data_IF_486804984020
#
_entry.id   IF_486804984020
#
_cell.length_a   1.000
_cell.length_b   1.000
_cell.length_c   1.000
_cell.angle_alpha   90.00
_cell.angle_beta   90.00
_cell.angle_gamma   90.00
#
_symmetry.space_group_name_H-M   'P 1'
#
loop_
_entity.id
_entity.type
_entity.pdbx_description
1 polymer ?
#
# COMPACT_ATOMS: atom_id res chain seq x y z
N UNK A 1 71.22 -26.19 28.19
CA UNK A 1 71.01 -25.73 26.57
C UNK A 1 70.42 -24.29 26.78
N UNK A 2 71.28 -23.39 26.86
CA UNK A 2 71.64 -22.44 26.05
C UNK A 2 70.80 -22.87 24.69
N UNK A 3 69.67 -21.87 24.26
CA UNK A 3 70.15 -20.31 23.72
C UNK A 3 69.54 -19.05 24.91
N UNK A 4 70.40 -18.06 24.73
CA UNK A 4 69.79 -16.50 24.97
C UNK A 4 70.06 -15.52 23.49
N UNK A 5 69.07 -15.04 23.47
CA UNK A 5 69.25 -13.49 23.09
C UNK A 5 68.44 -12.21 23.84
N UNK A 6 69.44 -10.95 24.11
CA UNK A 6 68.44 -9.62 24.45
C UNK A 6 68.71 -9.36 23.21
N UNK A 7 68.28 -7.70 23.11
CA UNK A 7 67.40 -7.09 23.85
C UNK A 7 66.97 -6.03 23.20
N UNK A 8 66.14 -5.15 23.50
CA UNK A 8 66.10 -3.77 24.30
C UNK A 8 64.30 -3.98 24.68
N UNK A 9 63.96 -3.02 25.69
CA UNK A 9 64.55 -2.05 26.44
C UNK A 9 64.12 -0.96 26.42
N UNK A 10 62.78 -0.43 27.30
CA UNK A 10 62.67 1.25 27.81
C UNK A 10 61.67 0.94 28.94
N UNK A 11 61.28 2.02 29.22
CA UNK A 11 60.71 2.08 30.74
C UNK A 11 59.13 2.39 30.86
N UNK A 12 58.51 1.68 31.89
CA UNK A 12 57.01 2.09 32.40
C UNK A 12 57.19 3.14 33.66
N UNK A 13 56.35 4.36 33.37
CA UNK A 13 56.02 4.87 34.20
C UNK A 13 54.24 4.79 33.92
N UNK A 14 53.58 5.41 35.25
CA UNK A 14 52.24 5.68 35.08
C UNK A 14 51.53 6.77 35.10
N UNK A 15 50.61 7.27 34.26
CA UNK A 15 50.18 8.49 34.48
C UNK A 15 48.14 8.14 33.95
N UNK A 16 47.71 8.80 35.02
CA UNK A 16 46.13 8.36 34.88
C UNK A 16 45.61 9.87 33.83
N UNK A 17 44.69 9.64 33.22
CA UNK A 17 42.79 10.09 33.31
C UNK A 17 42.87 9.91 31.66
N UNK A 18 41.13 10.48 31.92
CA UNK A 18 40.12 11.01 30.83
C UNK A 18 39.75 9.84 29.98
N UNK A 19 38.22 9.04 29.64
CA UNK A 19 37.53 9.07 29.17
C UNK A 19 37.72 8.58 27.36
N UNK A 20 36.57 7.91 26.83
CA UNK A 20 36.61 7.01 25.35
C UNK A 20 36.21 8.04 24.49
N UNK A 21 36.94 8.11 23.77
CA UNK A 21 36.76 9.02 22.41
C UNK A 21 36.74 8.07 21.12
N UNK A 22 35.94 8.48 20.64
CA UNK A 22 35.23 7.72 19.21
C UNK A 22 36.10 7.37 18.48
N UNK A 23 36.34 5.82 18.19
CA UNK A 23 36.71 5.16 17.05
C UNK A 23 35.50 5.18 15.63
N UNK A 24 36.07 6.18 14.83
CA UNK A 24 35.31 6.47 13.57
C UNK A 24 35.92 5.15 12.55
N UNK A 25 35.29 3.84 12.22
CA UNK A 25 35.70 3.19 10.94
C UNK A 25 34.14 3.40 9.92
N UNK A 26 35.15 4.47 9.03
CA UNK A 26 34.68 4.81 7.83
C UNK A 26 34.46 3.19 6.42
N UNK A 27 33.28 2.39 6.54
CA UNK A 27 33.02 2.31 5.57
C UNK A 27 32.77 3.05 4.79
N UNK A 28 33.13 2.58 3.22
CA UNK A 28 33.23 3.17 2.16
C UNK A 28 31.59 3.38 1.15
N UNK A 29 30.98 4.33 1.55
CA UNK A 29 29.37 4.61 0.59
C UNK A 29 29.78 3.80 -0.61
N UNK A 30 30.71 3.46 -1.64
CA UNK A 30 30.64 2.74 -2.94
C UNK A 30 30.40 1.40 -2.56
N UNK A 31 30.66 0.69 -1.67
CA UNK A 31 30.93 -0.65 -1.61
C UNK A 31 28.99 -1.32 -1.03
N UNK A 32 28.52 0.30 -0.33
CA UNK A 32 26.66 0.30 0.15
C UNK A 32 25.82 -0.16 -0.83
N UNK A 33 26.30 1.29 -1.84
CA UNK A 33 25.94 1.35 -3.26
C UNK A 33 26.23 -0.02 -3.90
N UNK A 34 27.26 -0.68 -4.18
CA UNK A 34 27.30 -1.94 -5.05
C UNK A 34 26.67 -2.95 -4.73
N UNK A 35 25.88 -3.05 -3.08
CA UNK A 35 25.45 -3.85 -2.82
C UNK A 35 24.10 -4.09 -3.15
N UNK A 36 23.61 -2.54 -2.79
CA UNK A 36 22.11 -1.83 -3.27
C UNK A 36 21.80 -2.09 -4.80
N UNK A 37 23.06 -1.72 -5.47
CA UNK A 37 23.23 -2.40 -7.21
C UNK A 37 22.78 -3.68 -7.54
N UNK A 38 23.64 -4.66 -6.56
CA UNK A 38 23.71 -6.11 -6.71
C UNK A 38 22.78 -7.06 -6.83
N UNK A 39 21.76 -6.75 -5.04
CA UNK A 39 20.49 -6.70 -5.58
C UNK A 39 18.87 -6.07 -5.99
N UNK A 40 19.16 -4.87 -6.15
CA UNK A 40 18.32 -4.53 -7.09
C UNK A 40 18.77 -5.24 -8.73
N UNK A 41 19.67 -5.12 -9.36
CA UNK A 41 20.70 -5.94 -10.82
C UNK A 41 19.90 -7.65 -10.54
N UNK A 42 19.97 -8.34 -9.18
CA UNK A 42 19.58 -9.43 -9.17
C UNK A 42 17.82 -9.78 -9.19
N UNK A 43 17.28 -8.77 -8.89
CA UNK A 43 15.92 -8.78 -8.80
C UNK A 43 15.55 -8.25 -10.30
N UNK A 44 16.28 -7.52 -10.70
CA UNK A 44 15.70 -7.02 -12.51
C UNK A 44 16.41 -8.26 -13.21
N UNK A 45 17.02 -8.46 -13.06
CA UNK A 45 17.18 -9.77 -13.72
C UNK A 45 16.03 -11.48 -13.63
N UNK A 46 16.17 -11.71 -12.20
CA UNK A 46 14.91 -12.94 -12.02
C UNK A 46 13.65 -12.18 -13.14
N UNK A 47 13.18 -11.00 -12.61
CA UNK A 47 12.17 -10.66 -13.47
C UNK A 47 11.93 -9.82 -15.29
N UNK A 48 13.10 -10.02 -15.48
CA UNK A 48 12.96 -10.08 -16.59
C UNK A 48 13.42 -11.64 -17.90
N UNK A 49 13.79 -12.64 -16.87
CA UNK A 49 14.05 -13.71 -17.67
C UNK A 49 12.59 -14.33 -17.12
N UNK A 50 11.53 -14.20 -16.24
CA UNK A 50 10.76 -14.75 -16.32
C UNK A 50 9.18 -14.38 -17.00
N UNK A 51 9.39 -12.93 -17.67
CA UNK A 51 8.73 -12.47 -18.86
C UNK A 51 9.40 -12.68 -20.92
N UNK A 52 10.80 -13.09 -20.57
CA UNK A 52 11.31 -14.42 -21.54
C UNK A 52 10.82 -15.53 -21.61
N UNK A 53 10.30 -16.10 -20.54
CA UNK A 53 10.13 -17.47 -20.73
C UNK A 53 8.40 -17.59 -20.74
N UNK A 54 7.79 -16.20 -20.25
CA UNK A 54 6.37 -16.05 -21.01
C UNK A 54 6.50 -16.30 -22.36
N UNK A 55 7.04 -15.14 -22.97
CA UNK A 55 7.00 -14.65 -24.33
C UNK A 55 7.47 -16.48 -25.40
N UNK A 56 8.09 -16.96 -24.67
CA UNK A 56 8.46 -18.83 -25.49
C UNK A 56 7.60 -19.24 -25.94
N UNK A 57 6.41 -19.21 -24.89
CA UNK A 57 5.30 -20.38 -25.20
C UNK A 57 4.05 -19.94 -25.81
N UNK A 58 4.21 -19.09 -26.68
CA UNK A 58 3.13 -18.44 -27.92
C UNK A 58 3.28 -18.15 -28.68
N UNK A 59 3.64 -18.98 -29.98
CA UNK A 59 4.27 -19.52 -30.69
C UNK A 59 3.25 -20.07 -31.92
N UNK A 60 2.20 -19.68 -32.53
CA UNK A 60 1.81 -19.74 -33.97
C UNK A 60 0.42 -19.87 -33.87
N UNK A 61 -0.01 -19.12 -35.28
CA UNK A 61 -1.55 -18.48 -36.69
C UNK A 61 -0.98 -16.91 -36.12
N UNK A 62 -2.03 -16.22 -36.41
CA UNK A 62 -2.32 -16.49 -38.00
C UNK A 62 -2.38 -15.00 -38.93
N UNK A 63 -2.20 -15.04 -40.01
CA UNK A 63 -2.26 -13.60 -40.16
C UNK A 63 -3.86 -13.59 -40.76
N UNK A 64 -5.06 -12.23 -40.48
CA UNK A 64 -6.32 -12.13 -40.51
C UNK A 64 -6.20 -10.54 -40.66
N UNK A 65 -6.60 -10.30 -42.26
CA UNK A 65 -6.95 -8.85 -42.38
C UNK A 65 -8.33 -8.95 -41.62
N UNK A 66 -9.02 -7.54 -41.30
CA UNK A 66 -10.19 -7.55 -40.95
C UNK A 66 -10.64 -6.11 -41.99
N UNK A 67 -11.87 -6.71 -42.40
CA UNK A 67 -12.48 -5.59 -43.60
C UNK A 67 -13.74 -5.17 -42.19
N UNK A 68 -13.45 -3.60 -42.44
CA UNK A 68 -14.67 -2.93 -41.78
C UNK A 68 -15.80 -3.04 -42.90
N UNK A 69 -17.05 -3.59 -42.43
CA UNK A 69 -18.35 -2.86 -43.42
C UNK A 69 -19.11 -1.72 -42.77
N UNK A 70 -19.47 -0.95 -43.44
CA UNK A 70 -20.07 0.30 -43.33
C UNK A 70 -21.54 -0.28 -42.38
N UNK A 71 -22.10 0.70 -41.11
CA UNK A 71 -23.20 0.50 -41.20
C UNK A 71 -23.98 2.31 -41.00
N UNK A 72 -24.36 2.33 -41.57
CA UNK A 72 -25.33 3.68 -41.68
C UNK A 72 -26.82 3.98 -40.61
N UNK A 73 -26.59 5.72 -40.08
CA UNK A 73 -27.80 6.11 -39.36
C UNK A 73 -29.40 5.12 -39.24
N UNK A 74 -29.49 5.20 -37.97
CA UNK A 74 -31.00 5.49 -37.37
C UNK A 74 -30.89 5.86 -35.78
N UNK A 75 -31.04 7.41 -35.27
CA UNK A 75 -30.56 7.74 -33.87
C UNK A 75 -32.49 8.64 -34.03
N UNK A 76 -33.63 8.19 -33.73
CA UNK A 76 -34.50 8.74 -33.92
C UNK A 76 -34.82 9.19 -32.38
N UNK A 77 -34.88 10.56 -31.99
CA UNK A 77 -35.83 11.09 -30.90
C UNK A 77 -36.36 11.40 -29.89
N UNK A 78 -36.51 10.60 -28.96
CA UNK A 78 -37.57 10.51 -27.93
C UNK A 78 -37.51 11.55 -26.59
N UNK A 79 -37.32 12.63 -26.76
CA UNK A 79 -38.06 13.59 -25.35
C UNK A 79 -39.45 14.39 -25.54
N UNK A 80 -39.87 13.96 -24.92
CA UNK A 80 -41.63 14.56 -24.52
C UNK A 80 -41.62 16.06 -23.70
N UNK A 81 -41.89 16.66 -23.83
CA UNK A 81 -42.11 18.27 -23.50
C UNK A 81 -44.01 18.19 -22.75
N UNK A 82 -44.21 18.00 -21.52
CA UNK A 82 -45.60 18.58 -21.10
C UNK A 82 -45.78 19.50 -20.93
N UNK A 83 -46.99 20.04 -21.60
CA UNK A 83 -47.57 21.68 -21.28
C UNK A 83 -48.83 21.47 -21.49
N UNK A 84 -49.23 22.68 -19.80
CA UNK A 84 -51.09 22.86 -19.72
C UNK A 84 -50.77 23.90 -19.30
N UNK A 85 -51.73 24.83 -20.33
CA UNK A 85 -52.46 26.56 -20.32
C UNK A 85 -52.98 26.71 -18.63
N UNK A 86 -52.50 28.40 -18.88
CA UNK A 86 -53.82 28.82 -18.42
C UNK A 86 -53.35 30.10 -18.62
N UNK A 87 -54.60 31.45 -19.33
CA UNK A 87 -54.71 32.69 -19.89
C UNK A 87 -54.62 33.73 -19.38
N UNK A 88 -54.40 35.00 -19.63
CA UNK A 88 -55.26 36.10 -19.76
C UNK A 88 -55.04 37.12 -20.55
N UNK A 89 -55.96 38.05 -20.72
CA UNK A 89 -55.75 38.71 -21.84
C UNK A 89 -55.14 40.39 -21.93
N UNK A 90 -54.58 41.14 -22.75
CA UNK A 90 -55.06 42.77 -22.90
C UNK A 90 -54.54 43.12 -24.62
N UNK A 91 -55.44 43.51 -25.20
CA UNK A 91 -55.41 44.94 -26.04
C UNK A 91 -54.00 45.47 -26.44
N UNK A 92 -54.06 46.19 -27.57
CA UNK A 92 -53.59 47.31 -28.41
C UNK A 92 -52.26 47.75 -28.80
N UNK A 93 -52.15 47.97 -30.57
CA UNK A 93 -52.19 48.68 -31.42
C UNK A 93 -50.41 48.52 -31.38
N UNK A 94 -50.05 49.85 -32.71
CA UNK A 94 -48.65 49.91 -33.32
C UNK A 94 -48.40 50.68 -32.95
N UNK A 95 -46.87 50.60 -33.10
CA UNK A 95 -45.80 52.01 -33.46
C UNK A 95 -43.99 51.60 -33.65
N UNK A 96 -43.82 51.81 -34.83
CA UNK A 96 -42.16 51.95 -34.96
C UNK A 96 -41.05 52.02 -33.43
N UNK A 97 -39.83 51.75 -33.85
CA UNK A 97 -38.88 52.17 -33.97
C UNK A 97 -37.52 50.62 -33.69
N UNK A 98 -36.66 50.44 -34.84
CA UNK A 98 -35.00 50.13 -34.66
C UNK A 98 -34.45 50.05 -32.86
N UNK A 99 -33.88 49.28 -33.42
CA UNK A 99 -32.59 49.38 -32.22
C UNK A 99 -32.16 47.53 -32.45
N UNK A 100 -30.52 47.01 -32.35
CA UNK A 100 -30.01 45.85 -32.56
C UNK A 100 -30.35 44.52 -32.94
N UNK A 101 -29.94 43.95 -33.55
CA UNK A 101 -29.71 42.53 -33.31
C UNK A 101 -28.35 42.44 -32.68
N UNK A 102 -29.24 41.74 -31.46
CA UNK A 102 -28.52 40.78 -30.04
C UNK A 102 -28.07 39.38 -30.27
N UNK A 103 -27.72 39.26 -31.89
CA UNK A 103 -27.24 37.54 -31.34
C UNK A 103 -27.01 37.02 -30.03
N UNK A 104 -27.72 36.29 -29.86
CA UNK A 104 -27.70 35.77 -28.55
C UNK A 104 -26.66 34.41 -28.88
N UNK A 105 -24.98 34.53 -28.73
CA UNK A 105 -24.51 33.69 -28.96
C UNK A 105 -24.85 32.25 -28.12
N UNK A 106 -25.33 31.51 -28.39
CA UNK A 106 -24.89 30.18 -27.18
C UNK A 106 -23.62 29.36 -27.24
N UNK A 107 -23.16 30.24 -25.86
CA UNK A 107 -21.70 29.80 -25.67
C UNK A 107 -22.10 27.74 -25.54
N UNK A 108 -21.62 27.79 -26.26
CA UNK A 108 -21.45 26.27 -26.69
C UNK A 108 -20.25 25.72 -25.30
N UNK A 109 -21.06 25.54 -23.90
CA UNK A 109 -20.04 24.68 -22.96
C UNK A 109 -19.71 23.53 -23.16
N UNK A 110 -18.81 23.61 -24.04
CA UNK A 110 -17.82 21.75 -24.43
C UNK A 110 -17.56 21.54 -22.81
N UNK A 111 -18.56 20.73 -22.41
CA UNK A 111 -17.95 20.16 -21.04
C UNK A 111 -16.81 19.05 -21.61
N UNK A 112 -15.66 19.27 -21.02
CA UNK A 112 -14.34 18.37 -21.63
C UNK A 112 -14.62 17.42 -20.18
N UNK A 113 -15.07 16.26 -20.47
CA UNK A 113 -14.96 15.38 -19.91
C UNK A 113 -13.59 14.81 -20.00
N UNK A 114 -12.81 15.06 -19.02
CA UNK A 114 -11.62 14.15 -18.95
C UNK A 114 -11.93 12.60 -18.39
N UNK A 115 -11.68 11.60 -18.84
CA UNK A 115 -11.93 10.45 -18.38
C UNK A 115 -10.68 10.09 -17.22
N UNK A 116 -11.61 9.57 -16.31
CA UNK A 116 -10.68 9.71 -15.07
C UNK A 116 -9.27 8.73 -15.03
N UNK A 117 -8.20 8.97 -15.45
CA UNK A 117 -6.71 8.29 -15.45
C UNK A 117 -6.27 7.37 -14.68
N UNK A 118 -6.26 5.99 -15.36
CA UNK A 118 -5.62 5.09 -14.66
C UNK A 118 -4.04 5.36 -13.84
N UNK A 119 -4.04 5.11 -12.33
CA UNK A 119 -2.58 5.14 -11.75
C UNK A 119 -2.38 3.74 -11.02
N UNK A 120 -0.92 3.87 -11.71
CA UNK A 120 -0.22 2.62 -10.25
C UNK A 120 1.15 3.56 -10.33
N UNK A 121 1.11 4.41 -8.87
CA UNK A 121 2.47 4.96 -8.69
C UNK A 121 2.43 3.87 -7.02
N UNK A 122 4.25 3.35 -6.83
CA UNK A 122 5.13 3.27 -5.48
C UNK A 122 5.65 4.30 -4.88
N UNK A 123 5.81 4.06 -3.75
CA UNK A 123 6.71 4.71 -3.22
C UNK A 123 8.37 5.11 -3.75
N UNK A 124 8.69 4.25 -4.78
CA UNK A 124 10.02 4.58 -5.54
C UNK A 124 9.60 5.48 -6.78
N UNK A 125 8.54 6.14 -7.18
CA UNK A 125 8.01 7.42 -8.07
C UNK A 125 8.07 8.56 -6.96
N UNK A 126 8.07 8.20 -6.08
CA UNK A 126 8.10 9.65 -4.60
C UNK A 126 9.33 10.45 -4.45
N UNK A 127 9.88 11.94 -4.64
CA UNK A 127 10.83 12.48 -4.44
C UNK A 127 10.84 12.66 -3.04
N UNK A 128 11.71 12.05 -2.16
CA UNK A 128 12.29 12.68 -0.65
C UNK A 128 12.39 14.28 -1.06
N UNK A 129 11.90 14.93 -0.05
CA UNK A 129 11.67 16.47 0.14
C UNK A 129 12.13 16.51 2.01
N UNK A 130 12.94 16.92 1.73
CA UNK A 130 14.05 17.06 3.24
C UNK A 130 14.13 15.71 3.83
N UNK A 131 13.17 15.09 4.86
CA UNK A 131 13.31 14.03 5.55
C UNK A 131 11.99 13.11 5.40
N UNK A 132 11.14 13.78 4.16
CA UNK A 132 9.89 12.55 4.36
C UNK A 132 9.37 12.51 2.54
N UNK A 133 8.57 11.20 2.64
CA UNK A 133 7.93 11.18 1.50
C UNK A 133 6.54 11.71 1.66
N UNK A 134 5.97 12.09 0.61
CA UNK A 134 4.68 12.57 0.62
C UNK A 134 3.79 12.48 -0.48
N UNK A 135 2.63 11.98 -0.68
CA UNK A 135 1.59 11.60 -1.56
C UNK A 135 0.48 12.60 -1.37
N UNK A 136 -0.36 13.38 -2.01
CA UNK A 136 -1.80 13.84 -2.04
C UNK A 136 -2.44 13.65 -3.06
N UNK A 137 -3.68 13.14 -3.01
CA UNK A 137 -4.47 12.59 -3.86
C UNK A 137 -5.95 13.42 -3.27
N UNK A 138 -7.31 13.54 -4.32
CA UNK A 138 -8.78 13.57 -4.00
C UNK A 138 -9.11 13.10 -2.84
N UNK A 139 -8.62 11.85 -2.34
CA UNK A 139 -9.28 10.81 -1.29
C UNK A 139 -8.68 10.23 -0.66
N UNK A 140 -7.19 10.80 -0.66
CA UNK A 140 -6.33 10.22 0.48
C UNK A 140 -5.00 11.46 0.84
N UNK A 141 -4.15 10.96 1.99
CA UNK A 141 -2.65 11.45 1.42
C UNK A 141 -1.88 10.79 2.26
N UNK A 142 -0.96 10.62 2.08
CA UNK A 142 0.48 9.51 2.23
C UNK A 142 1.75 10.39 2.86
N UNK A 143 1.93 10.05 4.29
CA UNK A 143 3.20 10.34 4.54
C UNK A 143 4.18 9.47 5.06
N UNK A 144 5.78 9.07 4.72
CA UNK A 144 6.72 8.56 5.43
C UNK A 144 7.41 9.04 5.79
N UNK A 145 8.78 9.01 6.25
CA UNK A 145 9.82 9.14 7.23
C UNK A 145 11.12 8.16 7.62
N UNK A 146 12.48 8.09 6.89
CA UNK A 146 13.26 7.65 7.66
C UNK A 146 13.53 6.73 9.08
N UNK A 147 12.99 8.17 10.16
CA UNK A 147 13.23 8.51 11.08
C UNK A 147 14.58 8.62 11.77
N UNK A 148 14.92 7.67 12.68
CA UNK A 148 16.29 7.29 12.92
C UNK A 148 17.03 6.59 12.32
N UNK A 149 16.54 5.75 11.84
CA UNK A 149 16.97 4.53 11.37
C UNK A 149 18.31 4.84 9.68
N UNK A 150 19.38 4.28 9.81
CA UNK A 150 20.48 4.10 8.55
C UNK A 150 19.72 3.97 7.19
N UNK A 151 18.29 3.48 7.08
CA UNK A 151 17.87 3.16 5.92
C UNK A 151 16.40 3.19 5.85
N UNK A 152 15.92 3.36 4.78
CA UNK A 152 14.16 3.43 4.38
C UNK A 152 13.66 1.82 3.81
N UNK A 153 13.03 1.56 4.80
CA UNK A 153 13.25 -0.15 4.14
C UNK A 153 11.16 -0.07 4.21
N UNK A 154 10.80 0.88 4.18
CA UNK A 154 9.24 0.93 4.28
C UNK A 154 8.71 1.31 2.68
N UNK A 155 7.99 0.61 2.31
CA UNK A 155 7.29 0.98 0.76
C UNK A 155 5.60 0.96 1.09
N UNK A 156 5.49 1.80 0.04
CA UNK A 156 4.03 1.93 -0.39
C UNK A 156 3.66 2.10 -1.94
N UNK A 157 2.49 1.59 -1.96
CA UNK A 157 1.88 1.13 -3.39
C UNK A 157 0.22 1.86 -3.61
N UNK A 158 -0.39 2.92 -4.33
CA UNK A 158 -1.41 2.95 -5.22
C UNK A 158 -1.88 2.56 -6.21
N UNK A 159 -3.02 2.01 -6.54
CA UNK A 159 -3.36 1.47 -8.01
C UNK A 159 -5.05 2.22 -7.75
N UNK A 160 -5.36 2.79 -9.11
CA UNK A 160 -6.55 3.15 -9.46
C UNK A 160 -7.13 2.47 -10.54
N UNK A 161 -7.95 1.79 -10.83
CA UNK A 161 -8.05 1.95 -12.01
C UNK A 161 -9.60 2.18 -12.23
N UNK A 162 -10.39 3.00 -13.05
CA UNK A 162 -11.39 4.02 -13.58
C UNK A 162 -12.22 3.15 -14.24
N UNK A 163 -11.90 1.63 -14.84
CA UNK A 163 -12.67 0.71 -15.63
C UNK A 163 -13.12 0.11 -14.25
N UNK A 164 -12.78 -0.25 -13.47
CA UNK A 164 -13.51 -1.59 -12.26
C UNK A 164 -13.54 -0.27 -11.15
N UNK A 165 -13.51 0.73 -11.05
CA UNK A 165 -13.56 1.38 -9.79
C UNK A 165 -13.14 1.33 -8.77
N UNK A 166 -11.70 0.77 -8.82
CA UNK A 166 -11.15 0.17 -7.94
C UNK A 166 -9.96 0.96 -7.67
N UNK A 167 -9.62 0.81 -6.14
CA UNK A 167 -8.48 1.58 -5.70
C UNK A 167 -7.90 0.97 -4.84
N UNK A 168 -6.51 0.58 -5.19
CA UNK A 168 -6.06 -0.67 -3.85
C UNK A 168 -4.62 0.43 -3.07
N UNK A 169 -4.50 0.00 -2.22
CA UNK A 169 -3.73 1.10 -1.40
C UNK A 169 -2.75 -0.18 -1.05
N UNK A 170 -1.44 -0.16 -0.54
CA UNK A 170 -0.59 -1.13 0.14
C UNK A 170 0.67 -0.47 0.69
N UNK A 171 0.77 -1.01 2.16
CA UNK A 171 2.25 -0.17 2.91
C UNK A 171 2.80 -1.68 3.48
N UNK A 172 4.37 -1.64 3.10
CA UNK A 172 4.78 -2.86 3.25
C UNK A 172 6.21 -2.38 4.34
N UNK A 173 6.03 -2.89 5.32
CA UNK A 173 7.29 -2.50 6.45
C UNK A 173 8.04 -3.90 5.79
N UNK A 174 9.44 -2.91 5.61
CA UNK A 174 10.80 -4.07 5.07
C UNK A 174 11.43 -4.05 6.39
N UNK A 175 12.30 -5.45 6.53
CA UNK A 175 13.46 -5.75 7.50
C UNK A 175 14.17 -6.93 6.93
N UNK A 176 15.35 -6.39 7.42
CA UNK A 176 16.78 -7.28 7.09
C UNK A 176 16.67 -6.82 5.35
N UNK A 177 16.47 -5.86 5.14
CA UNK A 177 16.74 -5.59 3.87
C UNK A 177 15.71 -4.88 2.72
N UNK A 178 15.44 -4.13 2.13
CA UNK A 178 14.31 -3.55 1.03
C UNK A 178 13.57 -4.16 0.34
N UNK A 179 14.26 -5.41 -0.06
CA UNK A 179 14.13 -6.40 -1.26
C UNK A 179 12.54 -7.04 -1.26
N UNK A 180 12.29 -7.56 -0.03
CA UNK A 180 11.18 -7.86 -0.16
C UNK A 180 9.84 -7.19 -0.06
N UNK A 181 9.83 -5.79 0.47
CA UNK A 181 9.06 -4.43 0.25
C UNK A 181 8.77 -3.91 -0.88
N UNK A 182 10.05 -3.84 -1.45
CA UNK A 182 9.93 -3.27 -3.19
C UNK A 182 9.47 -4.83 -3.80
N UNK A 183 9.44 -5.69 -4.24
CA UNK A 183 8.60 -6.69 -4.57
C UNK A 183 7.14 -6.91 -4.36
N UNK A 184 7.05 -6.41 -3.35
CA UNK A 184 5.73 -6.26 -2.86
C UNK A 184 4.97 -4.52 -3.28
N UNK A 185 5.81 -3.72 -3.68
CA UNK A 185 5.26 -2.47 -4.20
C UNK A 185 5.04 -2.58 -5.80
N UNK A 186 5.79 -3.77 -6.37
CA UNK A 186 6.13 -3.58 -7.71
C UNK A 186 5.06 -4.23 -7.95
N UNK A 187 4.30 -5.43 -7.46
CA UNK A 187 3.59 -6.71 -7.91
C UNK A 187 2.15 -7.03 -7.13
N UNK A 188 2.18 -6.28 -6.03
CA UNK A 188 1.07 -6.94 -4.90
C UNK A 188 -0.54 -6.48 -6.00
N UNK A 189 -0.60 -5.15 -6.00
CA UNK A 189 -1.89 -4.67 -6.68
C UNK A 189 -1.98 -4.65 -8.03
N UNK A 190 -1.34 -5.29 -8.73
CA UNK A 190 -0.81 -5.91 -10.04
C UNK A 190 -1.71 -7.27 -10.13
N UNK A 191 -1.57 -8.14 -9.16
CA UNK A 191 -1.71 -9.22 -8.85
C UNK A 191 -3.04 -9.54 -8.40
N UNK A 192 -3.61 -8.18 -7.52
CA UNK A 192 -5.09 -8.70 -6.45
C UNK A 192 -5.89 -8.21 -8.20
N UNK A 193 -5.80 -6.90 -8.79
CA UNK A 193 -6.17 -6.27 -9.81
C UNK A 193 -6.76 -7.47 -10.68
N UNK A 194 -5.56 -7.86 -11.71
CA UNK A 194 -5.87 -9.47 -12.62
C UNK A 194 -6.59 -10.57 -12.16
N UNK A 195 -6.53 -10.32 -10.65
CA UNK A 195 -7.27 -11.35 -10.11
C UNK A 195 -9.11 -11.33 -9.83
N UNK A 196 -9.04 -10.17 -9.61
CA UNK A 196 -10.65 -9.70 -9.29
C UNK A 196 -10.87 -9.52 -11.07
N UNK A 197 -9.93 -8.44 -11.86
CA UNK A 197 -10.83 -9.07 -13.34
C UNK A 197 -10.97 -10.44 -13.92
N UNK A 198 -10.40 -11.46 -13.41
CA UNK A 198 -10.70 -12.77 -13.73
C UNK A 198 -11.59 -13.25 -13.33
N UNK A 199 -11.89 -12.93 -11.96
CA UNK A 199 -13.22 -13.66 -11.52
C UNK A 199 -14.66 -12.35 -11.98
N UNK A 200 -14.58 -11.52 -12.19
CA UNK A 200 -15.47 -10.46 -12.94
C UNK A 200 -15.99 -11.05 -14.47
N UNK A 201 -14.70 -11.51 -15.20
CA UNK A 201 -14.84 -12.10 -16.54
C UNK A 201 -15.70 -13.01 -16.26
N UNK A 202 -15.00 -14.23 -15.48
CA UNK A 202 -16.03 -15.33 -14.89
C UNK A 202 -17.39 -15.22 -14.54
N UNK A 203 -17.60 -14.50 -13.61
CA UNK A 203 -19.17 -13.96 -13.15
C UNK A 203 -19.71 -13.39 -14.76
N UNK A 204 -19.49 -12.80 -15.85
CA UNK A 204 -20.07 -12.37 -16.84
C UNK A 204 -20.16 -13.81 -18.14
N UNK A 205 -19.74 -14.62 -18.06
CA UNK A 205 -19.78 -15.78 -18.52
C UNK A 205 -20.44 -16.75 -18.01
N UNK A 206 -20.78 -16.90 -16.61
CA UNK A 206 -21.53 -17.86 -16.18
C UNK A 206 -22.82 -17.33 -16.11
N UNK A 207 -23.78 -16.43 -17.27
CA UNK A 207 -24.88 -16.18 -17.17
C UNK A 207 -25.42 -17.01 -17.80
N UNK A 208 -25.03 -18.26 -18.59
CA UNK A 208 -25.79 -19.55 -19.21
C UNK A 208 -26.37 -20.60 -17.50
N UNK A 209 -26.13 -19.90 -16.69
CA UNK A 209 -27.31 -20.58 -15.27
C UNK A 209 -27.10 -21.48 -14.49
N UNK A 210 -25.73 -21.39 -14.61
CA UNK A 210 -24.90 -22.25 -13.74
C UNK A 210 -24.00 -21.30 -12.59
N UNK A 211 -24.72 -21.42 -11.40
CA UNK A 211 -23.73 -20.77 -10.32
C UNK A 211 -22.86 -21.13 -9.44
N UNK A 212 -21.35 -21.65 -10.06
CA UNK A 212 -20.39 -22.44 -9.20
C UNK A 212 -19.88 -21.36 -9.12
N UNK A 213 -19.89 -20.59 -8.23
CA UNK A 213 -19.34 -19.59 -7.43
C UNK A 213 -18.20 -20.09 -6.09
N UNK A 214 -17.34 -20.80 -6.80
CA UNK A 214 -16.43 -21.45 -5.86
C UNK A 214 -15.37 -20.65 -4.74
N UNK A 215 -15.11 -19.32 -5.49
CA UNK A 215 -14.39 -18.51 -4.59
C UNK A 215 -14.65 -17.27 -3.86
N UNK A 216 -15.35 -17.19 -2.77
CA UNK A 216 -15.38 -16.10 -1.83
C UNK A 216 -14.44 -15.08 -2.35
N UNK A 217 -14.36 -13.76 -2.29
CA UNK A 217 -13.46 -13.05 -2.50
C UNK A 217 -12.18 -12.94 -1.45
N UNK A 218 -12.91 -13.12 -0.23
CA UNK A 218 -11.88 -13.05 1.00
C UNK A 218 -10.83 -14.29 0.68
N UNK A 219 -11.25 -15.85 0.69
CA UNK A 219 -10.42 -16.47 -0.08
C UNK A 219 -9.55 -16.53 -0.72
N UNK A 220 -10.49 -15.52 -2.32
CA UNK A 220 -9.43 -15.09 -3.34
C UNK A 220 -7.80 -14.12 -3.14
N UNK A 221 -8.57 -13.23 -2.28
CA UNK A 221 -7.08 -12.58 -1.37
C UNK A 221 -6.29 -13.28 -0.68
N UNK A 222 -6.80 -14.44 0.20
CA UNK A 222 -5.74 -15.41 1.09
C UNK A 222 -5.08 -16.13 -0.06
N UNK A 223 -5.32 -16.80 -1.07
CA UNK A 223 -5.12 -17.56 -2.15
C UNK A 223 -3.30 -16.51 -3.29
N UNK A 224 -3.93 -15.39 -3.26
CA UNK A 224 -3.40 -14.61 -4.41
C UNK A 224 -2.06 -13.87 -3.09
N UNK A 225 -2.22 -13.80 -2.48
CA UNK A 225 -1.10 -13.30 -1.35
C UNK A 225 0.05 -14.85 -1.13
N UNK A 226 -0.89 -16.09 -0.77
CA UNK A 226 0.10 -17.17 -0.34
C UNK A 226 0.99 -17.34 -1.51
N UNK A 227 0.42 -17.39 -2.83
CA UNK A 227 0.86 -16.97 -4.73
C UNK A 227 2.15 -16.19 -4.63
N UNK A 228 1.97 -14.90 -4.23
CA UNK A 228 3.12 -13.89 -4.21
C UNK A 228 4.19 -14.01 -3.49
N UNK A 229 4.44 -14.53 -2.01
CA UNK A 229 5.05 -15.40 -1.56
C UNK A 229 5.66 -16.32 -2.13
N UNK A 230 4.88 -17.30 -2.69
CA UNK A 230 5.50 -18.52 -3.15
C UNK A 230 6.13 -18.32 -4.21
N UNK A 231 5.92 -17.25 -4.99
CA UNK A 231 6.47 -16.77 -6.42
C UNK A 231 7.52 -16.00 -5.83
N UNK A 232 7.65 -15.25 -4.46
CA UNK A 232 8.96 -14.34 -3.99
C UNK A 232 10.25 -15.42 -3.77
N UNK A 233 9.76 -16.54 -3.18
CA UNK A 233 10.52 -17.45 -2.34
C UNK A 233 11.20 -18.32 -3.66
N UNK A 234 10.97 -18.09 -5.03
CA UNK A 234 11.61 -18.94 -6.01
C UNK A 234 12.64 -17.84 -6.62
N UNK A 235 12.15 -16.48 -6.81
CA UNK A 235 13.60 -15.52 -6.99
C UNK A 235 14.44 -15.61 -6.47
N UNK A 236 14.79 -15.31 -5.64
CA UNK A 236 16.65 -15.15 -4.70
C UNK A 236 16.05 -15.91 -3.50
N UNK A 237 16.74 -17.18 -3.02
CA UNK A 237 17.06 -17.66 -1.52
C UNK A 237 17.82 -16.44 -0.74
N UNK A 238 18.75 -15.97 -1.41
CA UNK A 238 19.53 -14.78 -0.72
C UNK A 238 18.57 -13.40 -0.20
N UNK A 239 18.16 -13.05 -1.75
CA UNK A 239 17.51 -11.86 -0.82
C UNK A 239 16.05 -11.86 -0.42
N UNK A 240 15.67 -13.02 0.30
CA UNK A 240 14.36 -13.47 0.99
C UNK A 240 14.97 -14.46 1.80
N UNK A 241 15.83 -15.15 2.53
CA UNK A 241 16.16 -15.81 3.75
C UNK A 241 16.08 -15.61 5.25
N UNK A 242 16.30 -14.26 4.96
CA UNK A 242 17.12 -13.86 6.36
C UNK A 242 16.22 -12.03 6.15
N UNK A 243 15.78 -12.07 5.23
CA UNK A 243 15.05 -10.32 4.83
C UNK A 243 13.57 -10.72 4.51
N UNK A 244 12.48 -9.81 4.60
CA UNK A 244 11.16 -9.97 4.94
C UNK A 244 10.46 -8.56 4.88
N UNK A 245 9.16 -8.62 4.78
CA UNK A 245 8.27 -8.04 5.06
C UNK A 245 6.61 -7.99 5.95
N UNK A 246 6.70 -7.08 6.28
CA UNK A 246 4.94 -6.56 6.59
C UNK A 246 4.27 -6.28 5.85
N UNK A 247 3.02 -6.49 5.26
CA UNK A 247 2.08 -5.66 4.45
C UNK A 247 0.42 -5.93 5.17
N UNK A 248 0.11 -4.35 4.81
CA UNK A 248 -1.41 -4.38 5.15
C UNK A 248 -1.59 -3.50 3.78
N UNK A 249 -3.05 -3.84 3.84
CA UNK A 249 -3.63 -3.39 2.28
C UNK A 249 -4.74 -2.95 2.48
N UNK A 250 -5.68 -1.88 1.94
CA UNK A 250 -6.65 -1.58 1.76
C UNK A 250 -7.43 -1.09 0.54
N UNK A 251 -8.49 -2.34 -0.26
CA UNK A 251 -8.80 -2.40 -1.28
C UNK A 251 -10.06 -1.96 -1.18
N UNK A 252 -10.79 -0.87 -2.03
CA UNK A 252 -11.62 -0.08 -1.78
C UNK A 252 -12.24 -0.41 -3.91
N UNK A 253 -13.57 -1.12 -3.75
CA UNK A 253 -14.41 -1.77 -4.95
C UNK A 253 -15.45 -1.07 -5.01
N UNK A 254 -15.74 -0.34 -6.27
CA UNK A 254 -17.22 0.04 -6.16
C UNK A 254 -17.66 1.50 -5.50
N UNK A 255 -16.64 2.08 -4.64
CA UNK A 255 -17.07 2.76 -3.67
C UNK A 255 -18.07 2.14 -2.81
N UNK A 256 -18.60 0.73 -3.02
CA UNK A 256 -19.26 0.15 -2.10
C UNK A 256 -18.28 -0.64 -0.59
N UNK A 257 -17.60 -1.74 -1.81
CA UNK A 257 -16.83 -2.46 -0.49
C UNK A 257 -15.32 -2.17 0.06
N UNK A 258 -15.41 -2.30 1.16
CA UNK A 258 -13.69 -1.96 1.68
C UNK A 258 -13.17 -3.32 2.04
N UNK A 259 -12.29 -3.80 1.38
CA UNK A 259 -11.40 -5.21 2.41
C UNK A 259 -10.41 -4.66 2.59
N UNK A 260 -9.77 -4.92 3.96
CA UNK A 260 -8.27 -4.88 4.20
C UNK A 260 -7.68 -6.55 4.48
N UNK A 261 -6.21 -6.49 4.08
CA UNK A 261 -5.80 -7.66 4.18
C UNK A 261 -4.82 -7.32 5.00
N UNK A 262 -4.54 -7.92 5.95
CA UNK A 262 -2.88 -8.46 6.94
C UNK A 262 -2.19 -9.33 7.14
N UNK A 263 -0.81 -9.27 6.99
CA UNK A 263 0.35 -10.02 7.30
C UNK A 263 1.30 -9.31 8.16
N UNK A 264 1.22 -9.43 9.49
CA UNK A 264 2.24 -8.82 10.43
C UNK A 264 1.72 -7.77 11.03
N UNK A 265 2.17 -6.56 11.40
CA UNK A 265 2.36 -5.79 12.49
C UNK A 265 2.08 -3.79 11.99
N UNK A 266 2.04 -3.89 11.05
CA UNK A 266 1.33 -3.22 10.47
C UNK A 266 0.24 -2.90 10.42
N UNK A 267 -0.83 -1.84 10.67
CA UNK A 267 -1.93 -1.91 11.45
C UNK A 267 -3.46 -0.69 10.32
N UNK A 268 -4.03 -1.13 10.56
CA UNK A 268 -5.61 -0.19 9.88
C UNK A 268 -6.27 -0.32 10.94
N UNK A 269 -7.03 1.30 11.23
CA UNK A 269 -8.29 1.40 11.73
C UNK A 269 -8.97 2.54 11.14
N UNK A 270 -10.37 2.58 11.52
CA UNK A 270 -11.40 3.45 10.82
C UNK A 270 -12.23 4.32 11.87
N UNK A 271 -12.70 5.35 11.75
CA UNK A 271 -13.14 6.38 12.25
C UNK A 271 -15.00 6.18 11.58
N UNK A 272 -15.69 5.55 12.43
CA UNK A 272 -17.62 5.41 11.68
C UNK A 272 -18.10 7.01 12.13
N UNK A 273 -19.29 7.06 11.81
CA UNK A 273 -20.17 8.29 12.02
C UNK A 273 -20.41 8.80 12.94
N UNK A 274 -20.29 7.65 14.14
CA UNK A 274 -20.33 8.32 15.65
C UNK A 274 -18.96 8.66 16.52
N UNK A 275 -18.27 8.69 15.26
CA UNK A 275 -16.35 9.27 15.66
C UNK A 275 -15.40 8.25 17.01
N UNK A 276 -16.22 6.84 16.62
CA UNK A 276 -15.80 5.60 17.37
C UNK A 276 -14.39 4.91 16.60
N UNK A 277 -13.73 4.18 16.93
CA UNK A 277 -12.61 3.94 16.42
C UNK A 277 -13.53 2.73 16.56
N UNK A 278 -12.98 2.05 14.61
CA UNK A 278 -13.42 0.39 14.29
C UNK A 278 -11.67 -0.08 13.76
N UNK A 279 -11.67 -1.34 14.47
CA UNK A 279 -10.41 -2.00 14.21
C UNK A 279 -10.94 -2.77 13.26
N UNK A 280 -9.94 -2.46 11.83
CA UNK A 280 -9.81 -3.26 10.52
C UNK A 280 -8.47 -4.14 10.69
N UNK A 281 -7.95 -4.35 11.03
CA UNK A 281 -6.87 -5.43 11.26
C UNK A 281 -6.90 -5.56 12.66
N UNK A 282 -5.61 -6.86 12.91
CA UNK A 282 -5.14 -7.11 13.84
C UNK A 282 -3.72 -7.48 13.48
N UNK A 283 -2.56 -7.25 14.97
CA UNK A 283 -1.36 -7.41 14.54
C UNK A 283 -0.89 -8.76 14.91
N UNK A 284 0.05 -8.87 13.96
CA UNK A 284 0.59 -10.46 13.91
C UNK A 284 1.51 -10.45 14.82
N UNK A 285 1.31 -10.18 16.20
CA UNK A 285 2.85 -10.74 17.44
C UNK A 285 3.06 -12.10 17.56
N UNK A 286 4.20 -12.31 18.21
CA UNK A 286 4.61 -14.05 18.35
C UNK A 286 3.85 -14.07 19.68
N UNK A 287 3.61 -13.07 20.76
CA UNK A 287 3.06 -13.42 22.06
C UNK A 287 0.96 -13.58 22.00
N UNK A 288 0.56 -13.13 20.89
CA UNK A 288 -0.22 -13.36 20.84
C UNK A 288 -0.76 -15.22 20.79
N UNK A 289 -1.66 -15.59 22.04
CA UNK A 289 -2.14 -16.77 22.24
C UNK A 289 -2.50 -17.86 20.96
N UNK A 290 -2.77 -17.24 19.80
CA UNK A 290 -2.90 -18.00 18.61
C UNK A 290 -1.81 -18.12 17.82
N UNK A 291 -0.84 -17.08 17.65
CA UNK A 291 0.20 -17.24 16.78
C UNK A 291 1.43 -18.30 17.81
N UNK A 292 1.71 -17.65 18.96
CA UNK A 292 2.57 -18.92 20.04
C UNK A 292 2.01 -20.04 20.07
N UNK A 293 0.40 -20.21 19.95
CA UNK A 293 0.37 -21.71 20.13
C UNK A 293 0.33 -22.53 18.47
N UNK A 294 0.52 -21.81 17.68
CA UNK A 294 1.12 -22.24 16.39
C UNK A 294 2.57 -22.30 16.34
N UNK A 295 3.58 -21.76 16.48
CA UNK A 295 4.86 -21.44 16.48
C UNK A 295 4.99 -22.64 17.45
N UNK A 296 4.82 -22.91 18.79
CA UNK A 296 5.32 -24.10 19.70
C UNK A 296 4.68 -25.52 19.33
N UNK A 297 3.51 -25.78 18.57
CA UNK A 297 3.39 -26.63 17.89
C UNK A 297 3.87 -27.41 16.31
N UNK A 298 5.03 -25.78 15.73
CA UNK A 298 5.92 -26.65 15.02
C UNK A 298 6.91 -26.77 15.16
N UNK A 299 7.12 -26.89 16.66
CA UNK A 299 8.56 -26.88 17.29
C UNK A 299 9.67 -25.85 17.29
N UNK A 300 8.89 -24.62 17.34
CA UNK A 300 9.28 -23.58 17.34
C UNK A 300 8.95 -23.00 19.00
N UNK A 301 9.79 -21.92 19.46
CA UNK A 301 9.46 -21.28 20.39
C UNK A 301 9.34 -19.73 19.91
N UNK A 302 8.96 -19.28 21.41
CA UNK A 302 8.54 -17.41 21.30
C UNK A 302 9.54 -16.86 22.44
N UNK A 303 10.30 -16.35 22.49
CA UNK A 303 11.40 -15.69 23.70
C UNK A 303 11.12 -13.83 23.66
N UNK A 304 11.24 -13.60 24.99
CA UNK A 304 11.49 -12.30 24.80
C UNK A 304 12.56 -11.80 25.73
N UNK A 305 12.93 -10.81 24.26
CA UNK A 305 14.42 -10.55 23.71
C UNK A 305 14.73 -8.98 23.49
N UNK A 306 15.20 -8.24 23.98
CA UNK A 306 15.48 -6.58 23.72
C UNK A 306 13.87 -5.99 24.12
N UNK A 307 13.45 -6.00 24.87
CA UNK A 307 12.14 -5.62 24.99
C UNK A 307 10.87 -5.94 24.07
N UNK A 308 10.51 -7.12 23.24
CA UNK A 308 9.64 -7.42 22.58
C UNK A 308 9.82 -8.95 22.53
N UNK A 309 8.27 -9.55 21.82
CA UNK A 309 8.55 -11.03 21.73
C UNK A 309 8.99 -11.61 20.22
N UNK A 310 9.37 -12.93 19.89
CA UNK A 310 10.30 -12.92 19.05
C UNK A 310 10.55 -14.56 18.70
N UNK A 311 9.92 -14.84 17.27
CA UNK A 311 10.00 -16.08 17.19
C UNK A 311 11.35 -16.66 16.79
N UNK A 312 11.83 -17.71 17.49
CA UNK A 312 13.07 -18.67 17.18
C UNK A 312 14.33 -17.14 18.31
N UNK A 313 13.43 -16.39 18.91
CA UNK A 313 14.78 -14.75 19.19
C UNK A 313 15.14 -14.09 18.02
N UNK A 314 14.48 -13.89 16.88
CA UNK A 314 14.67 -13.40 15.75
C UNK A 314 14.25 -12.10 15.45
N UNK A 315 12.84 -12.92 15.01
CA UNK A 315 11.94 -12.17 14.37
C UNK A 315 10.57 -11.74 15.20
N UNK A 316 10.46 -10.38 15.16
CA UNK A 316 9.29 -9.80 16.18
C UNK A 316 7.81 -9.61 15.67
N UNK A 317 8.05 -10.31 14.30
CA UNK A 317 6.49 -10.97 13.71
C UNK A 317 5.92 -12.15 13.77
N UNK A 318 5.23 -12.60 13.90
CA UNK A 318 4.59 -14.47 13.38
C UNK A 318 4.32 -14.26 12.29
N UNK A 319 4.04 -13.43 11.52
CA UNK A 319 3.66 -13.55 10.01
C UNK A 319 4.18 -12.30 8.86
N UNK A 320 4.63 -12.69 8.22
CA UNK A 320 5.05 -11.90 7.04
C UNK A 320 5.54 -12.60 5.48
N UNK A 321 5.84 -11.99 4.72
CA UNK A 321 6.38 -12.17 3.48
C UNK A 321 8.06 -12.49 3.26
N UNK A 322 8.18 -13.23 2.84
CA UNK A 322 10.19 -12.98 2.68
C UNK A 322 10.36 -14.43 3.69
N UNK A 323 11.22 -14.01 4.39
CA UNK A 323 12.11 -15.23 5.73
C UNK A 323 11.72 -16.33 5.87
N UNK A 324 12.19 -17.11 4.62
CA UNK A 324 12.43 -18.18 3.99
C UNK A 324 12.79 -19.40 4.83
N UNK A 325 13.49 -18.79 5.83
CA UNK A 325 14.24 -19.63 6.65
C UNK A 325 13.17 -20.46 7.73
N UNK A 326 12.83 -19.08 8.35
CA UNK A 326 11.66 -19.29 9.39
C UNK A 326 10.19 -20.46 8.59
N UNK A 327 10.58 -20.04 7.52
CA UNK A 327 9.28 -20.38 7.03
C UNK A 327 9.65 -22.30 6.89
N UNK A 328 10.62 -22.31 6.01
CA UNK A 328 11.15 -23.42 6.27
C UNK A 328 10.95 -24.56 7.03
N UNK A 329 11.32 -23.58 8.35
CA UNK A 329 11.08 -24.46 10.17
C UNK A 329 9.98 -24.70 10.50
N UNK A 330 8.75 -23.94 9.45
CA UNK A 330 7.58 -24.11 9.67
C UNK A 330 6.84 -22.79 11.07
N UNK A 331 7.44 -22.10 11.82
CA UNK A 331 7.77 -21.25 12.48
C UNK A 331 7.00 -20.50 12.11
N UNK A 332 7.00 -19.98 11.27
CA UNK A 332 6.62 -18.63 10.16
C UNK A 332 5.85 -19.17 9.36
N UNK A 333 4.41 -18.01 8.86
CA UNK A 333 3.31 -18.20 7.69
C UNK A 333 3.18 -16.86 7.20
N UNK A 334 2.64 -16.71 5.77
CA UNK A 334 2.30 -15.58 5.22
C UNK A 334 0.82 -15.68 5.34
N UNK A 335 0.26 -16.39 5.48
CA UNK A 335 -1.23 -16.56 5.74
C UNK A 335 -2.14 -14.92 6.08
N UNK A 336 -2.91 -14.38 5.49
CA UNK A 336 -3.00 -13.39 5.88
C UNK A 336 -4.38 -13.28 6.22
N UNK A 337 -4.83 -12.09 7.26
CA UNK A 337 -6.04 -12.18 8.24
C UNK A 337 -6.92 -10.95 6.98
N UNK A 338 -7.91 -11.20 6.47
CA UNK A 338 -8.56 -10.61 5.41
C UNK A 338 -10.09 -10.14 5.94
N UNK A 339 -10.64 -8.88 6.64
CA UNK A 339 -11.74 -8.73 6.63
C UNK A 339 -12.80 -7.38 5.64
N UNK A 340 -13.28 -8.09 5.18
CA UNK A 340 -14.50 -7.22 4.18
C UNK A 340 -15.56 -6.59 4.77
N UNK A 341 -15.80 -5.43 4.28
CA UNK A 341 -17.32 -4.57 5.23
C UNK A 341 -17.74 -3.74 3.91
N UNK A 342 -19.01 -3.86 4.02
CA UNK A 342 -20.24 -3.08 2.86
C UNK A 342 -20.23 -1.87 3.85
N UNK A 343 -19.73 -0.99 2.94
CA UNK A 343 -19.83 0.77 3.25
C UNK A 343 -21.13 1.47 3.19
N UNK A 344 -22.09 0.81 2.49
CA UNK A 344 -23.91 1.02 2.42
C UNK A 344 -24.24 0.69 4.25
N UNK A 345 -23.91 -0.33 4.03
CA UNK A 345 -24.30 -0.75 5.78
C UNK A 345 -23.77 -0.21 6.97
N UNK A 346 -22.49 -0.20 6.65
CA UNK A 346 -21.71 0.18 7.85
C UNK A 346 -20.82 1.51 7.38
N UNK A 347 -21.21 2.13 7.46
CA UNK A 347 -20.43 3.37 6.95
C UNK A 347 -19.25 4.34 7.30
N UNK A 348 -17.98 4.17 6.97
CA UNK A 348 -16.68 4.96 7.36
C UNK A 348 -16.33 6.62 6.96
N UNK A 349 -16.04 7.31 8.13
CA UNK A 349 -15.46 8.35 7.80
C UNK A 349 -14.03 8.58 6.94
N UNK A 350 -13.10 7.91 7.86
CA UNK A 350 -11.72 7.61 7.26
C UNK A 350 -11.30 6.61 8.12
N UNK A 351 -9.67 6.09 6.93
CA UNK A 351 -9.32 5.33 7.57
C UNK A 351 -7.49 6.16 7.58
N UNK A 352 -6.96 5.20 8.48
CA UNK A 352 -5.56 5.53 9.10
C UNK A 352 -4.48 4.21 9.42
N UNK A 353 -4.08 3.74 8.12
CA UNK A 353 -3.18 2.72 8.19
C UNK A 353 -1.56 2.75 8.41
N UNK A 354 -0.78 2.54 8.85
CA UNK A 354 0.78 2.55 9.04
C UNK A 354 1.50 1.84 9.23
N UNK A 355 2.65 1.80 9.63
CA UNK A 355 3.80 0.78 10.48
C UNK A 355 3.66 0.61 11.79
N UNK A 356 4.68 -0.53 12.22
CA UNK A 356 4.93 -0.05 13.85
C UNK A 356 5.49 0.76 14.28
N UNK A 357 6.55 1.65 13.47
CA UNK A 357 7.07 3.23 13.95
C UNK A 357 5.96 4.05 14.36
N UNK A 358 4.79 3.77 13.61
CA UNK A 358 3.24 4.93 14.05
C UNK A 358 3.05 4.12 15.58
N UNK A 359 2.58 2.79 15.36
CA UNK A 359 1.56 2.27 15.93
C UNK A 359 2.24 2.29 17.75
N UNK A 360 3.59 2.02 17.46
CA UNK A 360 4.23 1.54 18.81
C UNK A 360 4.08 2.67 19.93
N UNK A 361 4.12 4.14 19.59
CA UNK A 361 3.95 5.34 20.11
C UNK A 361 2.39 6.22 19.88
N UNK A 362 1.31 5.39 19.14
CA UNK A 362 0.51 5.90 19.17
C UNK A 362 -0.84 5.09 19.37
N UNK A 363 -1.55 5.03 20.19
CA UNK A 363 -2.64 3.68 20.30
C UNK A 363 -3.72 4.05 19.33
N UNK A 364 -4.47 3.21 18.87
CA UNK A 364 -5.53 3.15 17.67
C UNK A 364 -6.39 4.08 17.92
N UNK A 365 -6.83 4.16 19.59
CA UNK A 365 -7.81 5.30 20.04
C UNK A 365 -8.04 6.66 19.68
N UNK A 366 -6.42 7.03 20.15
CA UNK A 366 -5.71 8.19 19.73
C UNK A 366 -5.15 8.43 18.73
N UNK A 367 -5.07 7.73 17.68
CA UNK A 367 -5.20 8.23 16.64
C UNK A 367 -6.34 8.75 15.60
N UNK A 368 -7.22 7.65 15.71
CA UNK A 368 -8.71 8.18 15.54
C UNK A 368 -8.86 9.65 15.91
N UNK A 369 -8.88 9.91 17.31
CA UNK A 369 -9.52 11.37 18.44
C UNK A 369 -8.25 12.41 17.75
N UNK A 370 -7.31 12.41 17.38
CA UNK A 370 -6.26 13.47 16.69
C UNK A 370 -6.91 13.42 15.03
N UNK A 371 -6.88 12.64 14.26
CA UNK A 371 -7.58 13.20 13.18
C UNK A 371 -8.66 13.72 13.26
N UNK A 372 -9.41 13.66 14.10
CA UNK A 372 -10.86 13.91 14.32
C UNK A 372 -10.79 15.55 14.98
N UNK A 373 -9.69 15.60 16.62
CA UNK A 373 -9.54 16.87 16.65
C UNK A 373 -9.09 17.56 15.30
N UNK A 374 -8.07 16.95 14.43
CA UNK A 374 -7.31 18.12 13.36
C UNK A 374 -8.53 18.56 12.26
N UNK A 375 -9.65 17.33 11.83
CA UNK A 375 -10.44 17.68 11.24
C UNK A 375 -11.46 18.71 11.57
N UNK A 376 -11.53 19.11 12.92
CA UNK A 376 -12.36 19.97 13.96
C UNK A 376 -11.86 21.44 13.62
N UNK A 377 -10.51 21.37 13.70
CA UNK A 377 -9.99 22.67 14.84
C UNK A 377 -8.93 23.54 13.49
N UNK A 378 -9.16 22.64 12.01
CA UNK A 378 -8.63 23.19 10.81
C UNK A 378 -9.62 23.76 9.75
N UNK A 379 -8.90 24.44 9.08
CA UNK A 379 -9.70 24.19 7.48
C UNK A 379 -10.36 23.13 6.95
N UNK A 380 -11.55 22.55 6.18
CA UNK A 380 -11.86 21.52 6.04
C UNK A 380 -10.88 21.15 4.72
N UNK A 381 -10.21 22.46 3.80
CA UNK A 381 -9.44 21.88 3.12
C UNK A 381 -7.98 21.28 3.13
N UNK A 382 -7.41 21.39 4.60
CA UNK A 382 -6.29 21.00 5.03
C UNK A 382 -6.33 19.45 5.14
N UNK A 383 -7.22 18.84 5.69
CA UNK A 383 -7.58 16.78 5.78
C UNK A 383 -6.51 16.16 5.23
N UNK A 384 -5.86 16.86 4.23
CA UNK A 384 -4.73 16.33 3.81
C UNK A 384 -3.08 16.28 4.23
N UNK A 385 -2.66 17.07 5.24
CA UNK A 385 -1.85 17.18 6.17
C UNK A 385 -1.93 16.12 7.26
N UNK A 386 -2.94 15.31 7.83
CA UNK A 386 -3.48 14.49 8.19
C UNK A 386 -2.25 13.51 8.42
N UNK A 387 -1.78 12.82 7.61
CA UNK A 387 -1.01 11.70 7.78
C UNK A 387 0.51 12.84 7.82
N UNK A 388 0.77 13.53 7.54
CA UNK A 388 1.83 14.41 8.12
C UNK A 388 2.24 14.36 9.63
N UNK A 389 0.75 15.23 9.90
CA UNK A 389 0.55 15.83 11.84
C UNK A 389 0.91 14.49 12.33
N UNK A 390 0.26 12.96 12.32
CA UNK A 390 0.42 11.92 12.89
C UNK A 390 2.12 11.62 13.05
N UNK A 391 2.49 11.42 11.65
CA UNK A 391 3.54 11.32 11.54
C UNK A 391 4.83 12.16 12.70
N UNK A 392 5.01 13.27 12.66
CA UNK A 392 5.18 14.28 13.68
C UNK A 392 5.06 14.27 15.18
N UNK A 393 3.90 13.56 15.21
CA UNK A 393 3.26 13.30 16.68
C UNK A 393 4.74 11.94 17.30
N UNK A 394 4.66 11.05 15.97
CA UNK A 394 5.45 9.74 16.53
C UNK A 394 7.22 9.88 16.69
N UNK A 395 7.13 10.79 15.86
CA UNK A 395 8.41 11.60 15.88
C UNK A 395 8.83 11.97 17.29
N UNK A 396 7.85 13.11 17.59
CA UNK A 396 7.78 13.41 18.99
C UNK A 396 7.86 12.57 19.80
N UNK A 397 7.53 11.49 19.90
CA UNK A 397 7.19 10.10 20.91
C UNK A 397 8.99 9.91 20.75
N UNK A 398 9.78 9.94 20.05
CA UNK A 398 10.83 9.55 19.81
C UNK A 398 10.81 7.82 19.32
N UNK A 399 10.05 7.53 18.59
CA UNK A 399 9.77 6.39 17.91
C UNK A 399 11.36 6.04 17.29
N UNK A 400 11.68 5.00 16.97
CA UNK A 400 13.42 4.89 16.16
C UNK A 400 13.29 4.40 14.62
N UNK A 401 11.88 3.91 14.41
CA UNK A 401 11.66 3.39 13.07
C UNK A 401 11.65 4.15 12.13
N UNK A 402 11.42 3.24 10.76
CA UNK A 402 10.79 3.69 9.54
C UNK A 402 9.27 4.98 10.03
N UNK A 403 8.90 5.64 9.48
CA UNK A 403 7.37 5.82 9.79
C UNK A 403 6.68 5.81 8.20
N UNK A 404 5.66 4.67 8.07
CA UNK A 404 4.18 5.52 7.14
C UNK A 404 3.22 5.28 7.43
N UNK A 405 2.78 6.45 7.15
CA UNK A 405 1.08 6.61 7.50
C UNK A 405 -0.05 7.20 6.48
N UNK A 406 -0.59 6.45 5.68
CA UNK A 406 -2.13 6.55 5.33
C UNK A 406 -3.15 7.02 5.86
N UNK A 407 -3.74 8.24 5.22
CA UNK A 407 -4.95 8.29 5.48
C UNK A 407 -5.90 8.01 4.17
N UNK A 408 -6.96 7.54 4.31
CA UNK A 408 -7.87 7.83 3.32
C UNK A 408 -8.88 8.30 3.74
N UNK A 409 -9.96 9.20 2.89
CA UNK A 409 -10.67 10.19 3.08
C UNK A 409 -11.87 9.46 2.76
N UNK A 410 -13.08 8.66 3.24
CA UNK A 410 -14.31 8.43 2.59
C UNK A 410 -15.72 9.64 2.48
N UNK A 411 -15.96 10.30 3.44
CA UNK A 411 -16.83 11.15 3.36
C UNK A 411 -16.05 12.36 4.36
#
# INVERSE_FOLDING_TARGET
>A
MRFARKCCGLSCSPVHLAGPAAIRNGWDNRAEKMLEDIDYRALQRANSQQSLEKTASAGTFGQLQLVCPDIVDECRLCFTPYSSLHSHRSSASPASAIGDSSSCEMQSFTFWFEPPEFIDRGFSDLTKYEQYWKMKHKIFSYCATQGYRPYMEDRMHYMYDPNMNLSIFGIFDGHGGMAVSHYLESNFAKSIRERLLRQETRRRLSIEGMLDLRDPIEEMFVREVLRLDDTLSQLSSVCTSLTGSTMIAAIMEANRYLSVINVGDSRAVACDLKNQMVSLSKDHKPNDPIERKRIENAGGYVSFENGTYRVQGILAVSRSFGDTMLKRLGVLTVNPDVLRIDLGTDPLKFLIVGTDGFWDVVSSQEAVKLANDYLTSHDKRDWHRISTFLVQIALRRHTLDNISVLFIKLL
#
